data_IF_299142760519
#
_entry.id   IF_299142760519
#
_cell.length_a   1.000
_cell.length_b   1.000
_cell.length_c   1.000
_cell.angle_alpha   90.00
_cell.angle_beta   90.00
_cell.angle_gamma   90.00
#
_symmetry.space_group_name_H-M   'P 1'
#
loop_
_entity.id
_entity.type
_entity.pdbx_description
1 polymer ?
#
# COMPACT_ATOMS: atom_id res chain seq x y z
N UNK A 1 35.52 -29.83 -23.31
CA UNK A 1 35.63 -31.14 -22.54
C UNK A 1 36.43 -30.44 -21.11
N UNK A 2 35.20 -30.07 -19.74
CA UNK A 2 35.08 -29.94 -18.62
C UNK A 2 34.24 -30.08 -18.06
N UNK A 3 34.58 -31.63 -17.44
CA UNK A 3 33.54 -31.82 -16.36
C UNK A 3 33.27 -31.46 -15.08
N UNK A 4 32.08 -30.85 -14.51
CA UNK A 4 31.90 -30.25 -13.41
C UNK A 4 30.95 -31.29 -12.60
N UNK A 5 31.70 -31.89 -11.44
CA UNK A 5 30.85 -32.79 -10.78
C UNK A 5 30.38 -32.19 -9.67
N UNK A 6 29.05 -32.66 -9.21
CA UNK A 6 28.19 -32.59 -8.62
C UNK A 6 28.47 -33.05 -6.98
N UNK A 7 28.62 -31.53 -6.15
CA UNK A 7 28.44 -32.33 -4.37
C UNK A 7 27.12 -32.18 -3.76
N UNK A 8 26.51 -32.78 -3.74
CA UNK A 8 25.04 -32.73 -2.97
C UNK A 8 25.48 -33.29 -1.35
N UNK A 9 25.33 -32.02 -0.67
CA UNK A 9 25.72 -32.14 0.79
C UNK A 9 23.87 -32.94 1.47
N UNK A 10 23.75 -33.75 2.03
CA UNK A 10 22.55 -34.25 2.85
C UNK A 10 22.68 -33.42 4.33
N UNK A 11 21.58 -33.25 4.68
CA UNK A 11 21.36 -32.45 5.89
C UNK A 11 20.97 -33.95 6.71
N UNK A 12 20.55 -34.81 7.91
CA UNK A 12 20.79 -35.33 8.57
C UNK A 12 19.67 -34.99 9.46
N UNK A 13 18.14 -35.83 9.45
CA UNK A 13 17.72 -35.23 10.31
C UNK A 13 17.63 -35.83 12.13
N UNK A 14 17.49 -35.13 13.05
CA UNK A 14 17.93 -35.60 14.21
C UNK A 14 16.52 -35.65 14.99
N UNK A 15 16.73 -36.80 15.38
CA UNK A 15 15.28 -37.19 16.22
C UNK A 15 15.13 -36.45 17.76
N UNK A 16 14.14 -36.17 18.28
CA UNK A 16 13.34 -35.85 19.17
C UNK A 16 13.32 -37.30 20.25
N UNK A 17 13.20 -36.90 21.72
CA UNK A 17 13.82 -38.06 22.70
C UNK A 17 12.42 -37.82 22.91
N UNK A 18 11.89 -39.67 23.39
CA UNK A 18 10.70 -40.02 23.94
C UNK A 18 10.97 -40.01 25.57
N UNK A 19 9.44 -39.34 25.90
CA UNK A 19 9.59 -39.15 27.77
C UNK A 19 8.49 -40.73 28.05
N UNK A 20 9.22 -41.30 28.72
CA UNK A 20 8.84 -42.52 29.54
C UNK A 20 7.58 -42.45 30.17
N UNK A 21 6.74 -42.66 30.48
CA UNK A 21 5.67 -43.02 31.28
C UNK A 21 6.21 -43.42 32.79
N UNK A 22 6.03 -43.74 33.65
CA UNK A 22 6.62 -44.24 35.21
C UNK A 22 4.98 -44.51 35.78
N UNK A 23 4.26 -45.91 36.07
CA UNK A 23 3.37 -46.21 36.41
C UNK A 23 3.56 -46.39 37.99
N UNK A 24 2.78 -45.89 39.15
CA UNK A 24 2.69 -46.36 40.32
C UNK A 24 1.25 -46.47 40.95
N UNK A 25 1.32 -47.88 41.62
CA UNK A 25 0.37 -48.60 42.04
C UNK A 25 -0.02 -47.53 43.68
N UNK A 26 -1.06 -47.52 43.63
CA UNK A 26 -1.94 -48.52 44.62
C UNK A 26 -2.27 -47.80 45.91
N UNK A 27 -3.57 -47.84 46.50
CA UNK A 27 -3.43 -48.35 47.82
C UNK A 27 -5.06 -47.67 48.61
N UNK A 28 -6.02 -48.48 48.90
CA UNK A 28 -7.45 -48.79 49.75
C UNK A 28 -7.99 -47.94 50.43
N UNK A 29 -9.03 -47.71 50.59
CA UNK A 29 -10.05 -48.25 51.38
C UNK A 29 -10.13 -47.36 52.74
N UNK A 30 -11.54 -47.03 53.28
CA UNK A 30 -11.75 -46.92 54.55
C UNK A 30 -13.09 -46.57 54.11
N UNK A 31 -14.64 -47.31 54.67
CA UNK A 31 -15.75 -46.95 54.25
C UNK A 31 -16.81 -46.83 55.67
N UNK A 32 -16.85 -45.64 56.25
CA UNK A 32 -17.85 -45.29 57.11
C UNK A 32 -18.84 -44.92 56.46
N UNK A 33 -19.86 -45.95 57.03
CA UNK A 33 -21.65 -46.02 57.22
C UNK A 33 -21.80 -44.93 58.07
N UNK A 34 -22.69 -43.98 57.74
CA UNK A 34 -23.29 -43.04 58.60
C UNK A 34 -24.46 -42.78 58.15
N UNK A 35 -25.69 -43.53 59.28
CA UNK A 35 -27.00 -43.66 59.01
C UNK A 35 -27.52 -42.04 59.77
N UNK A 36 -28.06 -41.40 58.98
CA UNK A 36 -29.17 -40.57 59.57
C UNK A 36 -30.49 -40.29 59.02
N UNK A 37 -31.48 -40.40 59.69
CA UNK A 37 -32.77 -40.48 59.34
C UNK A 37 -33.36 -38.67 59.61
N UNK A 38 -33.39 -38.44 58.73
CA UNK A 38 -34.18 -36.73 58.35
C UNK A 38 -35.60 -37.06 58.83
N UNK A 39 -36.50 -36.51 59.02
CA UNK A 39 -38.25 -36.52 59.19
C UNK A 39 -38.09 -35.76 57.89
N UNK A 40 -39.31 -35.67 56.82
CA UNK A 40 -40.25 -35.25 56.16
C UNK A 40 -41.06 -33.98 57.02
N UNK A 41 -40.21 -32.70 56.62
CA UNK A 41 -41.56 -31.51 57.04
C UNK A 41 -41.60 -31.05 55.71
N UNK A 42 -42.54 -31.28 54.81
CA UNK A 42 -43.36 -30.70 53.56
C UNK A 42 -43.72 -29.02 54.34
N UNK A 43 -42.96 -28.43 53.99
CA UNK A 43 -43.18 -27.01 53.63
C UNK A 43 -43.23 -26.44 52.12
N UNK A 44 -44.30 -25.88 51.71
CA UNK A 44 -44.24 -25.28 50.28
C UNK A 44 -43.87 -24.30 50.17
N UNK A 45 -42.31 -24.16 49.62
CA UNK A 45 -41.49 -22.39 49.22
C UNK A 45 -42.08 -22.67 47.60
N UNK A 46 -43.00 -21.92 47.57
CA UNK A 46 -42.91 -21.14 46.23
C UNK A 46 -41.76 -20.64 46.00
N UNK A 47 -41.22 -21.06 45.01
CA UNK A 47 -40.00 -20.52 43.61
C UNK A 47 -40.52 -19.80 43.37
N UNK A 48 -40.16 -17.97 43.74
CA UNK A 48 -39.93 -17.26 43.29
C UNK A 48 -38.79 -17.43 42.35
N UNK A 49 -38.99 -17.20 40.77
CA UNK A 49 -37.99 -17.08 39.97
C UNK A 49 -37.77 -16.06 40.08
N UNK A 50 -37.08 -15.33 40.88
CA UNK A 50 -36.04 -14.01 40.04
C UNK A 50 -35.20 -14.28 39.00
N UNK A 51 -35.60 -13.95 37.38
CA UNK A 51 -35.15 -13.67 36.53
C UNK A 51 -34.25 -12.28 37.17
N UNK A 52 -33.17 -12.12 37.63
CA UNK A 52 -31.92 -11.56 37.60
C UNK A 52 -31.22 -11.20 36.31
N UNK A 53 -32.29 -10.36 35.07
CA UNK A 53 -31.82 -9.94 34.04
C UNK A 53 -30.66 -9.42 34.24
N UNK A 54 -28.99 -10.30 33.49
CA UNK A 54 -28.26 -10.28 33.40
C UNK A 54 -28.16 -9.03 32.67
N UNK A 55 -28.04 -7.54 33.50
CA UNK A 55 -27.84 -6.62 31.94
C UNK A 55 -26.20 -6.70 32.24
N UNK A 56 -26.03 -6.75 30.92
CA UNK A 56 -24.66 -6.62 30.36
C UNK A 56 -24.24 -5.68 30.47
N UNK A 57 -22.64 -5.20 30.82
CA UNK A 57 -22.39 -3.61 31.21
C UNK A 57 -21.98 -3.56 29.56
N UNK A 58 -22.88 -2.10 29.09
CA UNK A 58 -22.43 -1.71 28.02
C UNK A 58 -20.84 -1.58 27.72
N UNK A 59 -20.63 -1.88 26.47
CA UNK A 59 -19.05 -1.92 26.34
C UNK A 59 -18.33 -0.50 26.04
N UNK A 60 -17.60 -0.21 27.17
CA UNK A 60 -16.79 1.21 26.50
C UNK A 60 -15.89 1.72 25.14
N UNK A 61 -16.30 2.25 24.50
CA UNK A 61 -16.07 2.75 22.78
C UNK A 61 -15.48 4.07 23.19
N UNK A 62 -15.08 3.90 22.74
CA UNK A 62 -13.75 5.22 22.85
C UNK A 62 -13.10 6.54 21.88
N UNK A 63 -13.58 5.58 21.00
CA UNK A 63 -12.58 6.10 19.23
C UNK A 63 -13.56 5.61 18.16
N UNK A 64 -13.84 6.12 17.23
CA UNK A 64 -14.76 6.03 15.70
C UNK A 64 -13.51 6.41 14.62
N UNK A 65 -13.70 4.90 14.23
CA UNK A 65 -12.97 4.74 13.02
C UNK A 65 -13.59 4.52 11.71
N UNK A 66 -13.47 5.81 10.76
CA UNK A 66 -14.57 5.69 9.51
C UNK A 66 -14.54 4.77 8.62
N UNK A 67 -15.08 4.69 7.90
CA UNK A 67 -15.16 2.98 6.94
C UNK A 67 -14.27 3.91 5.84
N UNK A 68 -15.23 4.63 5.26
CA UNK A 68 -14.47 5.82 4.40
C UNK A 68 -12.93 5.88 4.13
N UNK A 69 -12.15 6.11 5.19
CA UNK A 69 -10.68 6.31 4.59
C UNK A 69 -10.22 5.08 5.12
N UNK A 70 -10.75 4.33 6.17
CA UNK A 70 -9.81 2.96 6.42
C UNK A 70 -10.35 1.24 5.80
N UNK A 71 -11.57 1.57 5.14
CA UNK A 71 -11.64 0.17 4.74
C UNK A 71 -12.24 -0.02 3.04
N UNK A 72 -11.94 -1.56 3.33
CA UNK A 72 -11.75 -1.91 1.71
C UNK A 72 -12.49 -3.67 1.30
N UNK A 73 -12.91 -3.48 0.66
CA UNK A 73 -13.06 -4.67 -0.14
C UNK A 73 -12.14 -6.10 -0.45
N UNK A 74 -11.57 -6.81 0.27
CA UNK A 74 -10.85 -7.08 0.17
C UNK A 74 -10.31 -8.49 -0.52
N UNK A 75 -11.73 -9.03 -1.47
CA UNK A 75 -11.59 -9.90 -2.12
C UNK A 75 -11.91 -9.86 -3.77
N UNK A 76 -12.57 -8.03 -4.05
CA UNK A 76 -12.59 -7.74 -5.22
C UNK A 76 -12.09 -6.45 -5.34
N UNK A 77 -10.92 -6.26 -6.22
CA UNK A 77 -10.34 -5.00 -5.96
C UNK A 77 -11.05 -3.99 -7.05
N UNK A 78 -12.05 -4.03 -7.64
CA UNK A 78 -12.96 -3.52 -8.27
C UNK A 78 -13.50 -2.43 -7.86
N UNK A 79 -14.15 -1.55 -9.12
CA UNK A 79 -14.69 0.15 -8.42
C UNK A 79 -15.69 -0.38 -7.16
N UNK A 80 -15.46 0.08 -5.69
CA UNK A 80 -16.66 -0.22 -5.14
C UNK A 80 -16.84 1.32 -4.34
N UNK A 81 -17.07 1.97 -4.86
CA UNK A 81 -17.68 3.63 -4.64
C UNK A 81 -18.70 3.92 -4.43
N UNK A 82 -19.66 3.15 -4.86
CA UNK A 82 -20.98 2.50 -4.15
C UNK A 82 -21.25 1.57 -2.66
N UNK A 83 -20.26 0.81 -2.35
CA UNK A 83 -20.09 0.43 -1.47
C UNK A 83 -19.34 0.83 -0.20
N UNK A 84 -18.50 1.73 -0.59
CA UNK A 84 -17.42 2.37 0.63
C UNK A 84 -16.96 3.66 0.20
N UNK A 85 -17.61 4.44 0.80
CA UNK A 85 -17.32 6.07 0.65
C UNK A 85 -17.36 7.03 1.68
N UNK A 86 -17.24 7.98 2.08
CA UNK A 86 -17.32 9.22 2.92
C UNK A 86 -18.20 8.75 3.68
N UNK A 87 -19.20 8.57 3.40
CA UNK A 87 -20.74 8.01 3.95
C UNK A 87 -20.59 6.71 4.80
N UNK A 88 -19.94 5.90 4.98
CA UNK A 88 -19.47 4.60 4.87
C UNK A 88 -19.96 3.65 4.55
N UNK A 89 -19.75 2.08 5.03
CA UNK A 89 -20.84 1.50 4.07
C UNK A 89 -22.20 1.41 3.76
N UNK A 90 -22.56 1.20 2.14
CA UNK A 90 -23.85 1.11 1.51
C UNK A 90 -23.50 0.39 0.47
N UNK A 91 -25.13 0.12 0.50
CA UNK A 91 -25.93 -0.70 -0.43
C UNK A 91 -24.91 -2.20 -0.80
N UNK A 92 -24.90 -3.00 0.44
CA UNK A 92 -23.69 -3.65 0.54
C UNK A 92 -24.85 -5.21 0.67
N UNK A 93 -24.76 -5.58 -0.33
CA UNK A 93 -26.00 -6.88 -0.83
C UNK A 93 -25.49 -8.13 -1.11
N UNK A 94 -24.15 -8.45 -1.31
CA UNK A 94 -23.62 -9.71 -2.11
C UNK A 94 -22.97 -10.03 -0.72
N UNK A 95 -23.19 -11.66 -0.39
CA UNK A 95 -22.80 -12.26 0.83
C UNK A 95 -21.41 -12.70 0.61
N UNK A 96 -20.62 -12.57 -0.95
CA UNK A 96 -19.45 -13.09 -0.46
C UNK A 96 -18.54 -11.86 -0.50
N UNK A 97 -19.11 -10.24 -0.45
CA UNK A 97 -17.63 -9.19 0.13
C UNK A 97 -17.59 -9.44 1.44
N UNK A 98 -16.17 -9.23 1.19
CA UNK A 98 -15.43 -9.37 2.70
C UNK A 98 -15.06 -7.40 2.72
N UNK A 99 -14.82 -7.32 4.00
CA UNK A 99 -14.64 -5.90 3.96
C UNK A 99 -13.57 -5.99 5.18
N UNK A 100 -12.83 -4.91 5.08
CA UNK A 100 -11.93 -5.25 6.51
C UNK A 100 -11.56 -3.51 6.44
N UNK A 101 -11.67 -3.47 7.89
CA UNK A 101 -11.50 -1.94 8.36
C UNK A 101 -10.12 -1.94 9.41
N UNK A 102 -9.20 -0.94 8.65
CA UNK A 102 -7.61 -1.46 9.49
C UNK A 102 -7.60 -0.50 10.45
N UNK A 103 -6.73 -0.49 11.34
CA UNK A 103 -6.38 0.35 11.99
C UNK A 103 -4.63 -0.01 12.78
N UNK A 104 -4.44 0.48 13.80
CA UNK A 104 -2.85 0.54 14.38
C UNK A 104 -2.87 0.50 16.03
N UNK A 105 -2.81 -0.21 16.72
CA UNK A 105 -2.40 0.04 17.53
C UNK A 105 -1.03 -0.38 18.46
N UNK A 106 -0.67 0.42 19.23
CA UNK A 106 0.58 -0.10 20.08
C UNK A 106 0.61 -0.81 21.26
N UNK A 107 -0.86 -1.00 21.92
CA UNK A 107 -1.35 -1.80 22.91
C UNK A 107 -1.93 -3.14 22.65
N UNK A 108 -1.71 -4.21 23.93
CA UNK A 108 -2.09 -5.18 23.88
C UNK A 108 -3.00 -5.49 24.28
N UNK A 109 -3.83 -6.17 24.67
CA UNK A 109 -5.10 -6.54 26.03
C UNK A 109 -6.39 -6.72 25.01
N UNK A 110 -7.31 -6.38 26.35
CA UNK A 110 -9.05 -6.63 25.51
C UNK A 110 -9.01 -5.15 24.84
N UNK A 111 -9.96 -5.48 23.48
CA UNK A 111 -10.66 -4.54 22.55
C UNK A 111 -11.96 -4.77 22.54
N UNK A 112 -13.03 -4.01 23.01
CA UNK A 112 -14.34 -3.40 22.75
C UNK A 112 -14.44 -3.23 21.41
N UNK A 113 -14.84 -4.04 20.91
CA UNK A 113 -15.41 -3.17 19.22
C UNK A 113 -17.04 -3.40 19.43
N UNK A 114 -17.60 -2.65 18.72
CA UNK A 114 -18.73 -2.06 18.29
C UNK A 114 -19.19 -1.76 16.67
N UNK A 115 -20.27 -1.04 16.44
CA UNK A 115 -20.54 -0.58 14.93
C UNK A 115 -21.77 0.31 14.89
N UNK A 116 -21.94 1.10 14.81
CA UNK A 116 -22.51 2.41 14.19
C UNK A 116 -23.24 1.98 13.07
N UNK A 117 -24.60 1.23 13.31
CA UNK A 117 -25.22 0.46 11.98
C UNK A 117 -26.72 0.34 12.06
N UNK A 118 -27.37 0.50 10.74
CA UNK A 118 -28.72 0.31 10.92
C UNK A 118 -28.93 -1.05 9.33
N UNK A 119 -30.26 -1.43 9.24
CA UNK A 119 -30.53 -1.97 8.40
C UNK A 119 -31.65 -1.55 7.96
N UNK A 120 -31.94 -1.59 6.59
CA UNK A 120 -32.67 -0.89 5.15
C UNK A 120 -34.30 -1.94 5.53
N UNK A 121 -34.72 -2.32 6.30
CA UNK A 121 -35.93 -2.79 6.55
C UNK A 121 -35.26 -4.74 7.04
N UNK A 122 -36.53 -5.34 7.31
CA UNK A 122 -36.07 -6.70 7.87
C UNK A 122 -34.76 -6.84 9.27
N UNK A 123 -34.30 -8.18 9.20
CA UNK A 123 -33.21 -8.69 10.09
C UNK A 123 -31.47 -9.28 9.17
N UNK A 124 -30.99 -8.68 9.45
CA UNK A 124 -29.33 -9.37 8.93
C UNK A 124 -28.64 -9.83 9.80
N UNK A 125 -28.04 -10.88 10.04
CA UNK A 125 -27.15 -11.86 10.65
C UNK A 125 -25.77 -11.61 10.00
N UNK A 126 -24.32 -11.03 10.77
CA UNK A 126 -23.13 -10.73 10.27
C UNK A 126 -22.37 -11.33 11.22
N UNK A 127 -21.28 -11.69 10.55
CA UNK A 127 -19.85 -12.06 11.64
C UNK A 127 -18.75 -10.78 10.95
N UNK A 128 -18.44 -11.06 12.56
CA UNK A 128 -17.41 -10.03 12.72
C UNK A 128 -16.26 -10.95 13.26
N UNK A 129 -15.09 -10.50 12.47
CA UNK A 129 -13.81 -11.65 12.67
C UNK A 129 -12.52 -9.80 13.42
N UNK A 130 -11.89 -10.59 14.04
CA UNK A 130 -10.30 -10.09 15.00
C UNK A 130 -9.69 -11.20 14.87
N UNK A 131 -8.24 -10.62 14.23
CA UNK A 131 -7.14 -11.91 14.27
C UNK A 131 -7.75 -13.19 14.92
N UNK A 132 -8.25 -13.87 14.01
CA UNK A 132 -8.81 -14.84 14.26
C UNK A 132 -9.41 -15.59 14.77
N UNK A 133 -10.49 -14.51 16.03
CA UNK A 133 -11.51 -14.37 16.48
C UNK A 133 -12.80 -13.96 15.76
N UNK A 134 -13.83 -14.62 16.12
CA UNK A 134 -14.95 -14.37 15.10
C UNK A 134 -16.38 -14.20 15.69
N UNK A 135 -17.10 -13.51 16.16
CA UNK A 135 -18.47 -13.42 16.66
C UNK A 135 -19.51 -12.93 15.37
N UNK A 136 -21.01 -13.58 16.32
CA UNK A 136 -22.00 -13.15 15.38
C UNK A 136 -22.58 -12.44 15.59
N UNK A 137 -23.35 -11.52 14.96
CA UNK A 137 -24.35 -10.04 15.64
C UNK A 137 -25.74 -10.80 14.70
N UNK A 138 -27.20 -10.41 15.05
CA UNK A 138 -28.22 -10.53 14.50
C UNK A 138 -28.44 -8.46 15.12
N UNK A 139 -29.09 -8.25 13.78
CA UNK A 139 -29.14 -6.71 13.44
C UNK A 139 -30.88 -6.05 12.76
N UNK A 140 -31.34 -6.02 13.62
CA UNK A 140 -32.96 -5.39 12.89
C UNK A 140 -33.47 -3.88 13.08
N UNK A 141 -32.58 -3.03 13.75
CA UNK A 141 -32.55 -1.47 13.94
C UNK A 141 -33.16 -0.94 12.44
N UNK A 142 -33.88 0.00 12.36
CA UNK A 142 -34.26 0.80 11.22
C UNK A 142 -32.77 2.13 11.30
N UNK A 143 -32.73 2.52 12.40
CA UNK A 143 -32.16 4.03 12.82
C UNK A 143 -30.60 3.27 12.83
N UNK A 144 -30.15 4.41 12.60
CA UNK A 144 -28.49 4.28 13.32
C UNK A 144 -28.38 3.79 14.75
N UNK A 145 -28.06 2.87 15.25
CA UNK A 145 -27.77 2.96 16.70
C UNK A 145 -26.36 2.27 16.80
N UNK A 146 -25.78 2.22 18.16
CA UNK A 146 -24.59 1.09 18.25
C UNK A 146 -24.83 0.11 18.68
N UNK A 147 -24.43 -1.03 18.11
CA UNK A 147 -24.77 -2.56 18.09
C UNK A 147 -23.31 -3.12 18.71
N UNK A 148 -23.38 -3.43 20.07
CA UNK A 148 -21.83 -4.28 20.62
C UNK A 148 -21.76 -5.38 19.67
N UNK A 149 -20.67 -5.67 19.63
CA UNK A 149 -20.01 -6.71 18.67
C UNK A 149 -19.41 -7.58 20.05
N UNK A 150 -18.98 -6.90 20.66
CA UNK A 150 -18.02 -7.61 21.97
C UNK A 150 -16.05 -7.44 22.20
N UNK A 151 -16.04 -8.39 22.91
CA UNK A 151 -14.39 -8.15 23.31
C UNK A 151 -13.43 -8.89 22.80
N UNK A 152 -12.74 -8.70 21.79
CA UNK A 152 -11.66 -9.29 21.18
C UNK A 152 -10.04 -9.69 22.20
N UNK A 153 -8.96 -9.81 21.69
CA UNK A 153 -7.91 -9.77 21.91
C UNK A 153 -6.67 -9.56 21.49
N UNK A 154 -6.18 -8.03 21.32
CA UNK A 154 -5.43 -7.96 20.33
C UNK A 154 -3.82 -8.72 21.17
N UNK A 155 -3.01 -9.61 20.74
CA UNK A 155 -2.13 -10.33 20.90
C UNK A 155 -1.02 -9.69 20.83
N UNK A 156 -0.54 -8.77 19.85
CA UNK A 156 0.63 -8.55 19.67
C UNK A 156 0.56 -6.62 18.98
N UNK A 157 1.26 -5.58 19.17
CA UNK A 157 1.27 -4.45 18.83
C UNK A 157 1.25 -4.62 17.21
N UNK A 158 0.92 -3.31 16.25
CA UNK A 158 0.53 -3.52 14.75
C UNK A 158 -0.31 -2.94 14.36
N UNK A 159 -0.55 -3.56 13.16
CA UNK A 159 -1.55 -3.29 12.77
C UNK A 159 -2.94 -4.03 12.84
N UNK A 160 -4.02 -4.36 12.79
CA UNK A 160 -5.19 -5.09 12.68
C UNK A 160 -5.73 -4.63 11.76
N UNK A 161 -7.11 -5.55 11.51
CA UNK A 161 -8.24 -5.49 10.87
C UNK A 161 -9.77 -5.90 11.59
N UNK A 162 -10.30 -5.08 11.36
CA UNK A 162 -11.42 -5.71 11.47
C UNK A 162 -12.63 -6.29 10.22
N UNK A 163 -12.93 -7.29 10.21
CA UNK A 163 -13.48 -7.81 9.15
C UNK A 163 -15.31 -8.11 9.27
N UNK A 164 -15.86 -7.96 8.20
CA UNK A 164 -17.27 -8.15 8.26
C UNK A 164 -17.58 -8.53 7.33
N UNK A 165 -18.49 -9.74 7.16
CA UNK A 165 -19.29 -10.81 6.15
C UNK A 165 -20.49 -10.74 6.20
N UNK A 166 -21.39 -10.58 5.79
CA UNK A 166 -23.35 -11.30 5.84
C UNK A 166 -23.32 -12.09 5.52
N UNK A 167 -23.89 -12.75 6.38
CA UNK A 167 -24.25 -14.52 6.47
C UNK A 167 -25.83 -14.45 6.03
N UNK A 168 -26.76 -13.77 6.72
CA UNK A 168 -28.05 -14.26 6.60
C UNK A 168 -28.84 -12.32 6.26
N UNK A 169 -29.83 -12.61 5.59
CA UNK A 169 -30.18 -11.42 5.69
C UNK A 169 -32.08 -11.84 5.05
N UNK A 170 -33.10 -10.77 5.75
CA UNK A 170 -34.25 -11.40 5.13
C UNK A 170 -34.95 -9.79 4.33
N UNK A 171 -34.22 -8.53 3.91
CA UNK A 171 -34.11 -7.70 3.05
C UNK A 171 -32.92 -7.91 1.58
N UNK A 172 -33.02 -6.56 0.90
CA UNK A 172 -32.02 -7.11 -0.06
C UNK A 172 -30.79 -6.50 -0.09
N UNK A 173 -30.28 -5.67 1.04
CA UNK A 173 -29.21 -5.24 1.55
C UNK A 173 -29.26 -5.86 2.84
N UNK A 174 -27.84 -6.08 3.22
CA UNK A 174 -27.58 -6.41 4.64
C UNK A 174 -27.30 -5.16 5.74
N UNK A 175 -26.50 -4.19 5.99
CA UNK A 175 -26.62 -3.47 6.81
C UNK A 175 -25.69 -1.59 6.19
N UNK A 176 -26.09 -0.70 6.44
CA UNK A 176 -25.58 0.58 6.51
C UNK A 176 -24.68 0.89 7.83
N UNK A 177 -23.55 0.83 7.23
CA UNK A 177 -22.64 1.39 8.48
C UNK A 177 -21.43 2.45 8.14
N UNK A 178 -21.76 3.24 9.46
CA UNK A 178 -21.43 4.59 9.46
C UNK A 178 -19.89 4.42 10.24
N UNK A 179 -20.08 3.90 11.24
CA UNK A 179 -18.36 3.64 11.96
C UNK A 179 -17.98 2.15 12.39
N UNK A 180 -17.11 2.12 12.42
CA UNK A 180 -16.71 0.94 13.41
C UNK A 180 -15.53 1.54 14.92
N UNK A 181 -16.30 0.96 16.08
CA UNK A 181 -16.20 1.67 17.21
C UNK A 181 -15.20 0.73 18.33
N UNK A 182 -13.97 1.35 18.52
CA UNK A 182 -13.28 0.36 19.09
C UNK A 182 -13.04 1.27 20.83
N UNK A 183 -12.58 0.48 22.01
CA UNK A 183 -12.55 0.76 22.90
C UNK A 183 -11.46 -0.22 23.83
N UNK A 184 -11.61 -0.12 24.53
CA UNK A 184 -10.92 -1.02 26.23
C UNK A 184 -9.37 -0.89 26.21
N UNK A 185 -8.55 -1.85 26.65
CA UNK A 185 -7.31 -1.95 27.07
C UNK A 185 -6.29 -1.55 26.09
N UNK A 186 -6.09 -2.30 24.89
CA UNK A 186 -5.83 -2.25 23.40
C UNK A 186 -6.55 -0.69 22.85
N UNK A 187 -7.48 -0.08 22.98
CA UNK A 187 -7.50 1.12 22.13
C UNK A 187 -7.18 2.12 23.73
N UNK A 188 -6.52 2.15 24.63
CA UNK A 188 -5.99 2.99 25.24
C UNK A 188 -4.91 3.88 25.35
N UNK A 189 -4.23 3.53 23.95
CA UNK A 189 -2.44 3.82 23.72
C UNK A 189 -2.74 4.72 22.69
N UNK A 190 -1.62 4.62 21.59
CA UNK A 190 -1.39 4.96 19.91
C UNK A 190 -2.58 4.47 19.54
N UNK A 191 -3.63 4.90 19.15
CA UNK A 191 -4.70 4.22 17.66
C UNK A 191 -3.78 5.21 16.86
N UNK A 192 -3.40 4.81 15.30
CA UNK A 192 -3.36 5.55 13.87
C UNK A 192 -4.45 4.37 12.58
N UNK A 193 -4.91 5.80 12.78
CA UNK A 193 -6.34 5.50 11.54
C UNK A 193 -6.34 6.32 10.81
N UNK A 194 -7.06 6.69 9.29
CA UNK A 194 -6.94 7.96 8.73
C UNK A 194 -8.41 8.63 9.23
N UNK A 195 -8.14 9.83 9.53
CA UNK A 195 -8.68 10.54 10.32
C UNK A 195 -9.97 11.49 9.34
N UNK A 196 -8.94 11.75 8.52
CA UNK A 196 -9.21 13.28 7.75
C UNK A 196 -8.92 12.49 6.25
N UNK A 197 -8.85 13.54 4.81
CA UNK A 197 -8.41 13.37 3.69
C UNK A 197 -8.57 11.59 3.09
N UNK A 198 -10.02 10.91 2.96
CA UNK A 198 -10.10 9.90 3.51
C UNK A 198 -9.50 9.64 1.97
N UNK A 199 -9.52 10.24 0.41
CA UNK A 199 -9.02 9.52 -0.62
C UNK A 199 -7.37 9.70 -1.03
N UNK A 200 -6.28 10.18 0.17
CA UNK A 200 -5.02 10.30 0.21
C UNK A 200 -4.54 8.91 1.15
N UNK A 201 -5.66 8.46 2.10
CA UNK A 201 -5.18 7.89 2.87
C UNK A 201 -5.90 6.81 2.69
N UNK A 202 -6.71 6.26 2.02
CA UNK A 202 -6.93 5.24 0.73
C UNK A 202 -5.96 4.76 -0.48
N UNK A 203 -5.42 5.87 -1.00
CA UNK A 203 -4.04 5.53 -1.99
C UNK A 203 -2.97 4.72 -0.98
N UNK A 204 -3.43 6.17 0.28
CA UNK A 204 -1.75 5.26 0.95
C UNK A 204 -0.84 6.47 0.72
N UNK A 205 1.07 5.74 1.47
CA UNK A 205 1.66 6.99 1.59
C UNK A 205 2.22 6.36 0.20
N UNK A 206 2.78 7.68 -0.26
CA UNK A 206 3.84 7.35 -1.52
C UNK A 206 5.35 7.88 -0.89
N UNK A 207 6.17 7.41 -1.41
CA UNK A 207 7.59 7.25 -0.80
C UNK A 207 8.78 7.20 -1.79
N UNK A 208 9.88 7.99 -1.72
CA UNK A 208 10.70 8.56 -2.54
C UNK A 208 11.95 8.05 -2.13
N UNK A 209 12.75 8.09 -2.91
CA UNK A 209 14.32 8.06 -2.85
C UNK A 209 15.17 9.48 -3.31
N UNK A 210 15.26 10.40 -3.54
CA UNK A 210 16.16 11.87 -3.56
C UNK A 210 17.82 11.32 -3.26
N UNK A 211 18.48 11.43 -4.81
CA UNK A 211 19.75 11.13 -4.64
C UNK A 211 20.86 12.30 -4.60
N UNK A 212 21.91 11.66 -3.75
CA UNK A 212 22.60 12.39 -3.15
C UNK A 212 23.73 12.79 -4.75
N UNK A 213 23.83 14.01 -5.27
CA UNK A 213 24.84 14.12 -6.85
C UNK A 213 25.62 14.91 -6.26
N UNK A 214 26.76 15.02 -6.73
CA UNK A 214 27.91 15.92 -6.94
C UNK A 214 27.45 16.88 -6.98
N UNK A 215 28.40 18.18 -6.13
CA UNK A 215 28.19 19.16 -6.42
C UNK A 215 28.37 20.14 -7.69
N UNK A 216 27.74 21.30 -7.68
CA UNK A 216 28.17 21.78 -9.12
C UNK A 216 27.89 20.70 -10.45
N UNK A 217 27.54 20.28 -10.29
CA UNK A 217 27.34 19.16 -11.69
C UNK A 217 25.97 19.46 -12.03
N UNK A 218 26.10 20.07 -14.02
CA UNK A 218 25.30 20.02 -14.63
C UNK A 218 24.92 18.65 -15.05
N UNK A 219 23.71 18.33 -14.61
CA UNK A 219 23.78 16.82 -15.00
C UNK A 219 22.31 16.98 -16.68
N UNK A 220 23.25 16.08 -17.76
CA UNK A 220 22.81 16.17 -18.77
C UNK A 220 22.13 15.10 -19.17
N UNK A 221 22.26 13.69 -18.37
CA UNK A 221 21.78 12.67 -18.59
C UNK A 221 21.43 11.95 -16.95
N UNK A 222 19.73 11.19 -16.83
CA UNK A 222 20.25 10.32 -15.81
C UNK A 222 20.23 9.03 -16.35
N UNK A 223 20.52 8.13 -15.58
CA UNK A 223 20.27 6.69 -15.72
C UNK A 223 19.75 5.98 -14.29
N UNK A 224 18.94 4.85 -15.03
CA UNK A 224 18.31 4.41 -13.45
C UNK A 224 17.73 2.84 -13.89
N UNK A 225 17.57 1.73 -13.07
CA UNK A 225 17.07 0.56 -13.46
C UNK A 225 15.78 0.21 -12.68
N UNK A 226 15.07 -0.40 -12.99
CA UNK A 226 14.03 -0.73 -11.60
C UNK A 226 13.54 -2.58 -12.02
N UNK A 227 13.44 -2.97 -10.65
CA UNK A 227 12.96 -4.48 -10.73
C UNK A 227 12.22 -4.50 -9.61
N UNK A 228 10.33 -4.93 -10.48
CA UNK A 228 9.78 -5.03 -9.34
C UNK A 228 9.68 -6.38 -9.39
N UNK A 229 9.66 -7.20 -8.08
CA UNK A 229 9.95 -8.40 -7.65
C UNK A 229 8.30 -9.29 -8.30
N UNK A 230 9.00 -10.78 -8.21
CA UNK A 230 6.82 -11.12 -8.32
C UNK A 230 6.08 -10.74 -7.26
N UNK A 231 5.15 -10.30 -7.61
CA UNK A 231 3.63 -10.81 -6.85
C UNK A 231 3.52 -8.96 -6.38
N UNK A 232 4.62 -8.41 -6.68
CA UNK A 232 4.46 -6.85 -5.89
C UNK A 232 4.32 -5.81 -7.10
N UNK A 233 3.89 -6.78 -8.33
CA UNK A 233 3.34 -5.39 -9.55
C UNK A 233 1.58 -5.54 -9.59
N UNK A 234 1.43 -4.36 -8.61
CA UNK A 234 0.18 -4.38 -7.96
C UNK A 234 -0.67 -3.50 -8.72
N UNK A 235 -1.81 -3.67 -9.30
CA UNK A 235 -3.07 -2.54 -10.03
C UNK A 235 -2.51 -1.31 -9.09
N UNK A 236 -2.89 -0.38 -10.32
CA UNK A 236 -2.20 1.14 -9.58
C UNK A 236 -1.55 1.52 -9.02
N UNK A 237 -0.12 0.67 -9.02
CA UNK A 237 0.76 1.19 -8.68
C UNK A 237 2.07 1.93 -9.67
N UNK A 238 2.57 3.19 -9.30
CA UNK A 238 3.49 3.64 -10.39
C UNK A 238 4.67 3.40 -9.81
N UNK A 239 5.73 2.96 -10.55
CA UNK A 239 7.09 2.91 -10.29
C UNK A 239 8.31 3.66 -10.86
N UNK A 240 8.38 4.46 -10.04
CA UNK A 240 8.97 5.84 -11.09
C UNK A 240 10.59 5.92 -11.21
N UNK A 241 10.72 5.92 -11.95
CA UNK A 241 12.64 5.37 -12.10
C UNK A 241 13.08 6.77 -12.18
N UNK A 242 12.96 7.67 -13.03
CA UNK A 242 13.72 8.92 -13.49
C UNK A 242 12.95 10.06 -12.82
N UNK A 243 12.72 10.36 -11.44
CA UNK A 243 11.97 12.12 -11.41
C UNK A 243 12.97 12.82 -11.81
N UNK A 244 12.42 14.31 -11.78
CA UNK A 244 13.53 15.52 -11.96
C UNK A 244 12.80 16.49 -11.41
N UNK A 245 13.33 17.96 -11.59
CA UNK A 245 12.58 19.22 -11.08
C UNK A 245 11.07 19.17 -11.87
N UNK A 246 11.22 19.34 -13.21
CA UNK A 246 9.95 19.30 -13.98
C UNK A 246 9.29 18.67 -14.56
N UNK A 247 9.75 17.05 -13.98
CA UNK A 247 8.85 15.65 -14.51
C UNK A 247 9.09 14.69 -13.70
N UNK A 248 8.33 13.49 -14.50
CA UNK A 248 8.61 12.11 -14.21
C UNK A 248 8.79 11.25 -15.15
N UNK A 249 9.46 10.00 -15.00
CA UNK A 249 9.35 9.08 -15.83
C UNK A 249 9.96 7.60 -15.36
N UNK A 250 9.03 6.47 -16.05
CA UNK A 250 8.59 5.20 -14.82
C UNK A 250 7.52 4.18 -15.61
N UNK A 251 7.40 3.21 -14.90
CA UNK A 251 6.05 2.40 -15.43
C UNK A 251 5.10 1.85 -14.38
N UNK A 252 3.94 1.38 -14.88
CA UNK A 252 2.60 1.76 -14.31
C UNK A 252 2.47 0.24 -14.41
N UNK A 253 1.46 0.02 -13.48
CA UNK A 253 0.62 -1.11 -13.80
C UNK A 253 -1.00 -0.65 -13.53
N UNK A 254 -1.70 -0.69 -15.04
CA UNK A 254 -2.76 0.42 -15.61
C UNK A 254 -4.45 -0.90 -15.01
N UNK A 255 -3.85 -2.24 -15.26
CA UNK A 255 -5.03 -3.26 -15.22
C UNK A 255 -4.49 -4.59 -14.95
N UNK A 256 -5.05 -5.49 -15.00
CA UNK A 256 -4.93 -6.51 -14.97
C UNK A 256 -3.89 -7.22 -16.55
N UNK A 257 -4.63 -6.57 -17.65
CA UNK A 257 -3.97 -7.09 -19.24
C UNK A 257 -2.92 -5.69 -19.44
N UNK A 258 -2.43 -4.58 -19.07
CA UNK A 258 -2.48 -3.47 -19.15
C UNK A 258 -1.33 -2.52 -18.44
N UNK A 259 -0.21 -2.76 -18.87
CA UNK A 259 0.76 -1.85 -18.58
C UNK A 259 1.61 -0.80 -19.03
N UNK A 260 2.10 0.15 -18.84
CA UNK A 260 2.58 1.53 -19.05
C UNK A 260 4.10 1.72 -18.83
N UNK A 261 4.56 2.36 -19.99
CA UNK A 261 5.67 3.56 -19.56
C UNK A 261 5.32 4.69 -19.87
N UNK A 262 5.55 5.48 -19.03
CA UNK A 262 5.03 6.83 -18.66
C UNK A 262 6.23 7.78 -18.65
N UNK A 263 5.86 9.05 -19.32
CA UNK A 263 6.78 10.22 -19.65
C UNK A 263 5.94 11.38 -19.17
N UNK A 264 6.09 12.16 -18.31
CA UNK A 264 5.46 13.29 -18.21
C UNK A 264 6.12 14.97 -17.86
N UNK A 265 6.09 15.90 -18.50
CA UNK A 265 6.45 17.42 -18.25
C UNK A 265 5.67 18.43 -17.84
N UNK A 266 5.32 18.91 -16.87
CA UNK A 266 4.84 20.05 -15.95
C UNK A 266 5.13 21.40 -16.58
N UNK A 267 4.31 21.71 -16.71
CA UNK A 267 3.96 23.27 -17.78
C UNK A 267 4.76 24.46 -16.34
N UNK A 268 5.35 25.07 -16.26
CA UNK A 268 5.58 25.98 -15.74
C UNK A 268 4.68 26.82 -14.96
N UNK A 269 3.29 26.83 -15.85
CA UNK A 269 2.13 27.18 -14.94
C UNK A 269 1.57 26.72 -14.02
N UNK A 270 1.09 27.12 -12.95
CA UNK A 270 0.37 26.26 -11.91
C UNK A 270 -0.85 26.24 -12.30
N UNK A 271 -1.57 25.02 -12.84
CA UNK A 271 -2.97 24.77 -12.80
C UNK A 271 -3.28 23.92 -12.93
N UNK A 272 -4.23 23.33 -12.44
CA UNK A 272 -4.68 21.63 -12.57
C UNK A 272 -5.63 21.28 -13.85
N UNK A 273 -5.75 22.34 -14.48
CA UNK A 273 -6.59 22.17 -15.63
C UNK A 273 -5.64 22.42 -16.71
N UNK A 274 -5.34 21.56 -17.34
CA UNK A 274 -4.51 21.90 -18.81
C UNK A 274 -4.90 22.87 -19.83
N UNK A 275 -6.27 23.10 -20.00
CA UNK A 275 -6.75 23.82 -20.83
C UNK A 275 -6.47 25.39 -20.24
N UNK A 276 -6.35 25.62 -19.17
CA UNK A 276 -6.16 27.03 -18.76
C UNK A 276 -4.72 27.53 -18.71
N UNK A 277 -3.90 26.51 -19.31
CA UNK A 277 -2.36 27.07 -19.30
C UNK A 277 -2.49 28.06 -20.59
N UNK A 278 -2.03 29.36 -20.43
CA UNK A 278 -1.27 30.38 -21.58
C UNK A 278 -0.60 29.36 -22.55
N UNK A 279 -1.11 29.65 -23.99
CA UNK A 279 -0.19 29.21 -25.01
C UNK A 279 1.21 29.46 -24.99
N UNK A 280 2.18 30.28 -24.45
CA UNK A 280 3.43 30.68 -24.46
C UNK A 280 3.89 29.31 -22.92
N UNK A 281 3.03 29.16 -22.22
CA UNK A 281 3.46 28.17 -21.22
C UNK A 281 2.97 26.64 -21.50
N UNK A 282 2.91 26.97 -22.51
CA UNK A 282 2.48 24.55 -22.87
C UNK A 282 3.39 24.43 -23.08
N UNK A 283 3.37 22.74 -22.98
CA UNK A 283 4.71 22.05 -23.18
C UNK A 283 4.55 21.64 -24.74
N UNK A 284 5.35 21.87 -25.34
CA UNK A 284 5.61 21.32 -26.73
C UNK A 284 6.40 20.29 -26.96
N UNK A 285 5.09 19.26 -27.66
CA UNK A 285 5.85 17.93 -28.14
C UNK A 285 7.15 18.05 -29.09
N UNK A 286 8.18 17.73 -29.10
CA UNK A 286 9.31 17.72 -29.85
C UNK A 286 9.49 16.23 -31.13
N UNK A 287 8.84 15.30 -30.66
CA UNK A 287 8.55 14.17 -30.99
C UNK A 287 8.50 12.97 -30.19
N UNK A 288 8.06 11.99 -30.87
CA UNK A 288 7.79 10.94 -29.75
C UNK A 288 8.27 9.69 -30.63
N UNK A 289 8.27 8.59 -29.92
CA UNK A 289 8.29 7.47 -30.63
C UNK A 289 7.70 6.12 -30.76
N UNK A 290 7.92 4.93 -31.85
CA UNK A 290 6.51 4.07 -32.59
C UNK A 290 5.52 3.60 -31.09
N UNK A 291 4.15 3.77 -31.50
CA UNK A 291 3.19 3.22 -30.10
C UNK A 291 3.46 3.89 -29.19
N UNK A 292 3.72 5.23 -29.24
CA UNK A 292 3.60 5.89 -28.39
C UNK A 292 2.72 6.98 -28.34
N UNK A 293 1.15 7.27 -27.37
CA UNK A 293 0.09 7.89 -27.02
C UNK A 293 0.56 9.48 -26.43
N UNK A 294 0.73 10.60 -26.74
CA UNK A 294 0.71 11.72 -26.43
C UNK A 294 -0.44 12.87 -26.07
N UNK A 295 -0.55 13.95 -24.76
CA UNK A 295 -1.67 14.36 -24.58
C UNK A 295 -1.20 15.15 -23.37
N UNK A 296 -2.34 15.71 -22.85
CA UNK A 296 -2.24 16.84 -21.50
C UNK A 296 -2.59 15.98 -20.30
N UNK A 297 -2.36 16.19 -19.50
CA UNK A 297 -2.66 16.07 -17.84
C UNK A 297 -3.03 16.66 -17.17
N UNK A 298 -3.98 16.56 -16.29
CA UNK A 298 -4.32 17.89 -15.13
C UNK A 298 -4.67 16.96 -13.71
N UNK A 299 -5.39 17.92 -12.80
CA UNK A 299 -5.36 16.99 -11.62
C UNK A 299 -4.59 17.04 -10.28
N UNK A 300 -3.36 16.97 -10.83
CA UNK A 300 -1.85 17.21 -10.06
C UNK A 300 -0.67 17.55 -10.80
N UNK A 301 -1.21 18.95 -10.56
CA UNK A 301 -0.47 20.10 -11.34
C UNK A 301 -1.17 19.44 -13.13
N UNK A 302 -0.12 20.34 -14.17
CA UNK A 302 -0.80 20.11 -15.01
C UNK A 302 0.19 20.30 -16.28
N UNK A 303 0.73 19.16 -17.78
CA UNK A 303 1.49 19.33 -18.44
C UNK A 303 1.60 18.83 -19.59
N UNK A 304 2.18 18.31 -20.33
CA UNK A 304 2.73 17.41 -21.28
C UNK A 304 2.66 15.56 -20.84
N UNK A 305 2.17 14.55 -21.41
CA UNK A 305 2.20 13.70 -21.09
C UNK A 305 2.36 12.71 -22.09
N UNK A 306 2.64 11.74 -22.11
CA UNK A 306 3.57 10.42 -23.39
C UNK A 306 3.09 8.92 -22.16
N UNK A 307 2.38 7.60 -22.92
CA UNK A 307 2.37 6.70 -22.55
C UNK A 307 3.14 5.87 -23.60
N UNK A 308 3.42 4.84 -23.75
CA UNK A 308 3.58 3.55 -24.54
C UNK A 308 2.80 2.06 -23.52
N UNK A 309 2.23 2.09 -24.11
CA UNK A 309 1.43 0.27 -23.58
C UNK A 309 2.76 -1.12 -24.05
N UNK A 310 3.28 -1.73 -22.86
CA UNK A 310 4.58 -1.89 -22.87
C UNK A 310 4.34 -2.82 -21.97
N UNK A 311 3.47 -4.47 -21.69
CA UNK A 311 3.54 -5.06 -20.93
C UNK A 311 4.76 -6.05 -19.90
N UNK A 312 5.21 -5.06 -19.61
CA UNK A 312 6.37 -5.32 -18.74
C UNK A 312 6.22 -6.54 -17.63
N UNK A 313 7.31 -7.60 -17.31
CA UNK A 313 6.62 -8.37 -16.22
C UNK A 313 7.90 -8.08 -14.30
N UNK A 314 7.25 -8.27 -14.30
CA UNK A 314 7.78 -8.45 -12.82
C UNK A 314 8.58 -9.66 -12.86
N UNK A 315 9.95 -9.62 -12.03
CA UNK A 315 10.91 -10.52 -11.70
C UNK A 315 12.39 -9.83 -12.72
N UNK A 316 11.44 -9.07 -14.20
CA UNK A 316 12.02 -8.55 -15.06
C UNK A 316 13.23 -7.02 -14.16
N UNK A 317 14.01 -6.68 -15.03
CA UNK A 317 15.14 -5.61 -15.12
C UNK A 317 14.60 -5.06 -15.67
N UNK A 318 14.44 -3.35 -15.82
CA UNK A 318 13.87 -2.73 -17.29
C UNK A 318 14.97 -1.10 -16.52
N UNK A 319 15.55 -0.83 -17.84
CA UNK A 319 16.43 0.57 -17.92
C UNK A 319 15.85 2.05 -18.35
N UNK A 320 16.16 2.77 -17.54
CA UNK A 320 15.27 4.10 -17.94
C UNK A 320 16.27 4.88 -18.18
N UNK A 321 16.09 5.62 -19.15
CA UNK A 321 17.49 7.01 -19.82
C UNK A 321 16.39 8.17 -20.00
N UNK A 322 16.92 9.30 -19.25
CA UNK A 322 16.40 10.57 -19.29
C UNK A 322 17.59 11.54 -19.58
N UNK A 323 17.02 12.47 -20.86
CA UNK A 323 18.30 13.88 -21.64
C UNK A 323 17.24 15.21 -20.73
N UNK A 324 18.07 15.74 -20.27
CA UNK A 324 17.27 17.08 -19.79
C UNK A 324 18.54 18.39 -20.71
N UNK A 325 18.28 18.96 -20.84
CA UNK A 325 19.44 20.50 -21.40
C UNK A 325 19.01 21.75 -22.10
N UNK A 326 19.21 22.48 -21.62
CA UNK A 326 18.75 24.11 -22.30
C UNK A 326 18.84 24.19 -23.87
N UNK A 327 17.96 24.80 -23.51
CA UNK A 327 17.55 24.90 -25.53
C UNK A 327 16.81 26.20 -26.15
N UNK A 328 16.84 26.15 -27.04
CA UNK A 328 16.36 27.93 -27.62
C UNK A 328 15.14 28.33 -26.88
N UNK A 329 15.05 29.63 -26.83
CA UNK A 329 13.95 30.73 -26.64
C UNK A 329 13.79 30.51 -24.99
N UNK A 330 15.10 30.26 -24.55
CA UNK A 330 15.02 30.29 -22.75
C UNK A 330 13.99 29.06 -22.12
N UNK A 331 14.03 27.53 -22.88
CA UNK A 331 13.67 26.19 -22.88
C UNK A 331 14.68 25.60 -22.40
N UNK A 332 13.74 24.53 -22.13
CA UNK A 332 14.69 23.20 -22.00
C UNK A 332 14.03 21.87 -22.78
N UNK A 333 14.75 21.27 -22.89
CA UNK A 333 14.57 19.90 -23.73
C UNK A 333 14.66 18.83 -23.16
N UNK A 334 13.53 17.75 -22.64
CA UNK A 334 13.75 16.81 -21.82
C UNK A 334 13.34 15.45 -22.64
N UNK A 335 14.16 14.40 -23.07
CA UNK A 335 14.21 13.48 -24.00
C UNK A 335 14.18 12.16 -23.19
N UNK A 336 13.06 11.46 -22.80
CA UNK A 336 13.06 9.97 -22.26
C UNK A 336 13.05 8.97 -22.96
N UNK A 337 14.32 7.80 -23.34
CA UNK A 337 14.18 6.62 -23.69
C UNK A 337 13.97 5.33 -22.63
N UNK A 338 13.53 4.29 -23.28
CA UNK A 338 13.39 2.96 -22.67
C UNK A 338 13.96 2.12 -22.87
N UNK A 339 14.95 0.97 -22.49
CA UNK A 339 15.15 0.15 -23.11
C UNK A 339 14.38 -0.99 -22.69
N UNK A 340 14.42 -1.92 -24.63
CA UNK A 340 13.57 -2.49 -24.66
C UNK A 340 14.84 -4.22 -24.23
N UNK A 341 14.61 -5.05 -23.72
CA UNK A 341 15.64 -6.12 -23.07
C UNK A 341 15.21 -7.38 -24.29
N UNK A 342 14.12 -7.25 -24.54
CA UNK A 342 13.77 -8.37 -25.89
C UNK A 342 14.24 -7.61 -27.10
N UNK A 343 14.19 -6.77 -27.27
CA UNK A 343 14.51 -6.21 -28.63
C UNK A 343 15.75 -5.61 -29.03
N UNK A 344 16.39 -5.60 -27.18
CA UNK A 344 17.73 -5.32 -26.77
C UNK A 344 18.30 -3.52 -27.44
N UNK A 345 16.90 -3.16 -27.35
CA UNK A 345 17.27 -1.37 -27.90
C UNK A 345 16.40 -0.71 -27.36
N UNK A 346 17.20 0.57 -27.32
CA UNK A 346 16.48 1.75 -26.39
C UNK A 346 15.53 2.23 -27.37
N UNK A 347 14.37 2.69 -26.87
CA UNK A 347 12.98 3.10 -28.07
C UNK A 347 12.91 4.59 -27.26
N UNK A 348 13.19 5.66 -27.94
CA UNK A 348 12.41 6.97 -27.61
C UNK A 348 10.76 6.60 -27.17
N UNK A 349 10.38 7.28 -26.12
CA UNK A 349 9.14 7.34 -25.40
C UNK A 349 8.40 8.74 -26.15
N UNK A 350 9.22 10.12 -25.59
CA UNK A 350 8.86 11.34 -26.66
C UNK A 350 9.67 12.43 -26.37
N UNK A 351 9.86 13.72 -26.72
CA UNK A 351 10.69 14.67 -26.27
C UNK A 351 9.94 15.54 -26.26
N UNK A 352 9.84 16.52 -24.79
CA UNK A 352 8.92 17.47 -24.55
C UNK A 352 10.00 18.50 -24.31
N UNK A 353 9.59 20.40 -24.64
CA UNK A 353 10.08 21.49 -24.95
C UNK A 353 9.23 22.04 -23.19
N UNK A 354 9.93 22.14 -22.37
CA UNK A 354 9.35 23.17 -21.01
C UNK A 354 9.32 25.00 -21.24
N UNK A 355 8.87 25.47 -21.67
CA UNK A 355 9.15 27.01 -22.23
C UNK A 355 9.64 27.65 -20.22
N UNK A 356 10.31 28.51 -20.58
CA UNK A 356 10.40 30.01 -19.11
C UNK A 356 11.37 28.82 -18.11
N UNK A 357 12.24 28.07 -18.87
CA UNK A 357 12.93 26.64 -18.25
C UNK A 357 14.32 26.82 -19.10
N UNK A 358 15.34 27.38 -18.29
CA UNK A 358 16.60 26.95 -18.75
C UNK A 358 17.57 26.14 -17.58
N UNK A 359 17.61 24.81 -18.16
CA UNK A 359 18.39 24.26 -17.51
C UNK A 359 18.53 23.26 -17.77
N UNK A 360 19.72 22.17 -16.96
CA UNK A 360 19.73 21.17 -16.63
C UNK A 360 19.12 20.58 -15.72
N UNK A 361 19.26 19.00 -16.10
CA UNK A 361 18.11 17.92 -15.25
C UNK A 361 18.64 18.47 -13.73
N UNK A 362 17.69 18.57 -12.87
CA UNK A 362 18.11 18.65 -11.47
C UNK A 362 16.93 17.68 -10.43
N UNK A 363 17.70 17.83 -9.06
CA UNK A 363 17.28 16.81 -8.08
C UNK A 363 16.36 15.29 -8.59
N UNK A 364 17.82 14.09 -9.53
CA UNK A 364 17.63 13.14 -9.78
C UNK A 364 16.43 12.16 -8.42
N UNK A 365 15.71 11.42 -8.48
CA UNK A 365 14.77 11.20 -7.77
C UNK A 365 14.10 9.94 -8.34
N UNK A 366 13.32 9.47 -7.37
CA UNK A 366 12.83 7.57 -7.34
C UNK A 366 11.39 7.62 -6.74
N UNK A 367 10.60 7.48 -7.09
CA UNK A 367 9.10 7.15 -5.75
C UNK A 367 8.36 6.07 -6.35
N UNK A 368 7.34 5.86 -5.22
CA UNK A 368 6.56 4.40 -5.35
C UNK A 368 5.47 5.44 -5.12
N UNK A 369 4.49 4.69 -5.77
CA UNK A 369 2.90 5.21 -5.20
C UNK A 369 2.33 4.22 -5.94
N UNK A 370 1.10 4.31 -4.91
CA UNK A 370 -0.87 4.15 -5.78
C UNK A 370 -1.62 5.10 -6.29
N UNK A 371 -1.69 5.01 -7.45
CA UNK A 371 -2.71 6.06 -7.62
C UNK A 371 -3.86 5.58 -7.64
N UNK A 372 -4.26 4.32 -7.12
CA UNK A 372 -6.13 3.89 -6.64
C UNK A 372 -6.66 3.44 -5.61
N UNK A 373 -7.38 4.19 -5.42
CA UNK A 373 -8.16 4.29 -3.46
C UNK A 373 -8.60 2.68 -3.29
N UNK A 374 -8.78 1.81 -4.51
CA UNK A 374 -9.48 0.27 -4.16
C UNK A 374 -8.48 -0.77 -4.13
N UNK A 375 -7.02 -0.39 -4.38
CA UNK A 375 -6.24 -1.43 -3.59
C UNK A 375 -4.55 -0.77 -2.78
N UNK A 376 -5.11 0.56 -2.11
CA UNK A 376 -4.22 0.81 -0.72
C UNK A 376 -3.88 -0.29 0.41
N UNK A 377 -4.72 -1.31 0.49
CA UNK A 377 -4.93 -2.42 1.23
C UNK A 377 -3.36 -3.50 0.91
N UNK A 378 -3.37 -3.45 -0.71
CA UNK A 378 -2.18 -4.42 -0.95
C UNK A 378 -0.61 -3.47 -0.92
N UNK A 379 0.23 -4.65 -0.11
CA UNK A 379 1.57 -4.04 -0.56
C UNK A 379 1.89 -4.04 -1.90
N UNK A 380 2.87 -3.16 -2.19
CA UNK A 380 3.76 -3.26 -3.21
C UNK A 380 5.15 -2.83 -2.77
N UNK A 381 6.19 -3.43 -3.84
CA UNK A 381 7.84 -3.02 -3.45
C UNK A 381 8.19 -2.94 -4.65
N UNK A 382 9.18 -1.92 -4.95
CA UNK A 382 10.20 -2.16 -6.13
C UNK A 382 11.42 -2.05 -5.55
N UNK A 383 12.48 -2.34 -6.48
CA UNK A 383 13.82 -2.44 -6.20
C UNK A 383 14.36 -1.46 -7.58
N UNK A 384 15.12 -0.64 -6.68
CA UNK A 384 15.81 0.39 -7.74
C UNK A 384 17.71 0.49 -7.75
N UNK A 385 17.96 0.29 -8.81
CA UNK A 385 19.64 -0.19 -9.21
C UNK A 385 19.97 0.66 -10.35
N UNK A 386 21.38 0.60 -9.65
CA UNK A 386 22.89 1.04 -10.89
C UNK A 386 22.14 2.35 -11.51
N UNK A 387 21.75 3.42 -10.15
CA UNK A 387 21.92 4.87 -10.49
C UNK A 387 22.50 5.56 -11.14
N UNK A 388 22.75 6.62 -11.90
CA UNK A 388 24.06 7.35 -12.33
C UNK A 388 23.62 8.65 -13.38
N UNK A 389 24.53 9.87 -13.18
CA UNK A 389 24.41 10.80 -14.01
C UNK A 389 25.18 10.93 -14.95
N UNK A 390 25.19 11.33 -15.95
CA UNK A 390 26.13 12.03 -16.81
C UNK A 390 26.17 13.41 -17.17
N UNK A 391 27.35 14.23 -16.89
CA UNK A 391 27.53 15.60 -16.83
C UNK A 391 28.10 16.04 -18.06
N UNK A 392 27.89 17.33 -18.31
CA UNK A 392 28.13 18.22 -19.21
C UNK A 392 29.50 18.26 -20.25
N UNK A 393 30.61 17.32 -18.96
CA UNK A 393 32.43 17.00 -19.23
C UNK A 393 32.64 15.64 -19.82
N UNK A 394 31.13 14.86 -19.45
CA UNK A 394 31.62 13.36 -20.34
C UNK A 394 32.13 12.56 -19.11
N UNK A 395 31.17 12.96 -18.20
CA UNK A 395 31.73 12.24 -16.97
C UNK A 395 30.75 11.37 -16.29
N UNK A 396 31.05 10.12 -16.17
CA UNK A 396 29.47 9.03 -15.40
C UNK A 396 30.09 9.19 -13.84
N UNK A 397 28.98 9.76 -13.08
CA UNK A 397 28.85 9.84 -11.67
C UNK A 397 27.95 8.80 -10.87
N UNK A 398 28.24 7.58 -10.35
CA UNK A 398 27.59 6.57 -9.61
C UNK A 398 26.32 7.47 -8.38
N UNK A 399 25.61 7.42 -8.37
CA UNK A 399 24.46 7.99 -7.39
C UNK A 399 24.34 6.21 -5.73
N UNK A 400 24.93 6.08 -4.88
CA UNK A 400 24.85 5.44 -3.94
C UNK A 400 24.16 5.46 -3.10
N UNK A 401 24.13 7.40 -2.72
CA UNK A 401 23.42 7.34 -1.35
C UNK A 401 22.17 8.57 -1.90
N UNK A 402 20.79 8.14 -1.26
CA UNK A 402 19.67 8.66 -1.17
C UNK A 402 18.86 8.97 0.11
N UNK A 403 18.26 9.76 0.06
CA UNK A 403 17.34 10.32 1.27
C UNK A 403 15.86 9.78 0.90
N UNK A 404 15.91 9.30 1.92
CA UNK A 404 14.50 8.65 1.99
C UNK A 404 13.19 9.43 2.44
N UNK A 405 12.01 9.62 1.34
CA UNK A 405 10.88 10.89 2.36
C UNK A 405 9.69 10.17 1.77
N UNK A 406 8.99 10.82 2.08
CA UNK A 406 7.33 10.46 2.02
C UNK A 406 6.57 11.37 1.86
N UNK A 407 5.45 11.54 1.59
CA UNK A 407 4.18 12.33 1.25
C UNK A 407 3.65 13.06 2.82
N UNK A 408 2.94 13.61 2.76
CA UNK A 408 1.63 14.29 3.53
C UNK A 408 1.16 13.12 4.31
N UNK A 409 0.69 11.99 3.46
CA UNK A 409 -0.07 11.04 4.53
C UNK A 409 0.48 10.74 5.31
N UNK A 410 2.39 10.23 5.00
CA UNK A 410 3.05 9.56 5.68
C UNK A 410 3.57 10.47 7.04
N UNK A 411 3.84 11.92 6.45
CA UNK A 411 4.04 13.43 7.60
C UNK A 411 2.95 12.88 8.43
N UNK A 412 1.64 13.09 8.19
CA UNK A 412 0.79 13.36 9.46
C UNK A 412 0.64 12.51 9.89
N UNK A 413 0.91 10.84 9.83
CA UNK A 413 0.80 9.41 10.69
C UNK A 413 -0.50 9.49 10.42
N UNK A 414 -1.18 9.45 9.51
CA UNK A 414 -2.58 8.98 9.25
C UNK A 414 -2.32 7.50 8.55
N UNK A 415 -1.10 7.42 7.98
CA UNK A 415 -0.82 5.87 7.46
C UNK A 415 0.79 5.65 7.75
N UNK A 416 1.52 4.41 8.66
CA UNK A 416 2.79 4.25 8.69
C UNK A 416 3.29 3.50 8.19
N UNK A 417 2.66 2.31 7.25
CA UNK A 417 2.53 1.05 6.34
C UNK A 417 3.88 1.66 5.25
N UNK A 418 4.90 2.17 5.16
CA UNK A 418 5.77 2.36 4.49
C UNK A 418 7.15 2.04 4.74
N UNK A 419 8.25 1.46 4.16
CA UNK A 419 9.43 1.24 4.26
C UNK A 419 10.38 1.78 2.63
N UNK A 420 11.72 2.10 2.78
CA UNK A 420 12.43 1.89 1.97
C UNK A 420 14.03 2.41 2.43
N UNK A 421 15.15 1.75 1.66
CA UNK A 421 16.45 1.74 2.25
C UNK A 421 17.05 0.96 1.51
N UNK A 422 18.64 0.59 1.92
CA UNK A 422 19.37 -0.10 0.38
C UNK A 422 19.71 -1.56 1.30
N UNK A 423 19.91 -2.41 0.18
CA UNK A 423 19.98 -3.88 0.71
C UNK A 423 21.46 -4.25 -0.59
N UNK A 424 22.51 -4.64 0.17
CA UNK A 424 23.45 -4.74 -1.02
C UNK A 424 23.91 -3.72 -2.03
N UNK A 425 24.01 -3.84 -2.91
CA UNK A 425 23.53 -2.96 -4.50
C UNK A 425 22.60 -2.61 -4.87
N UNK A 426 21.66 -2.44 -3.96
CA UNK A 426 19.82 -2.04 -4.42
C UNK A 426 19.49 -1.15 -3.45
N UNK A 427 18.63 -0.10 -3.95
CA UNK A 427 17.79 0.59 -2.90
C UNK A 427 16.25 0.18 -3.19
N UNK A 428 15.64 0.05 -2.45
CA UNK A 428 13.90 -0.61 -2.28
C UNK A 428 13.13 0.53 -1.50
N UNK A 429 12.38 0.75 -2.32
CA UNK A 429 11.21 1.17 -1.54
C UNK A 429 9.48 0.21 -1.10
N UNK A 430 8.93 0.43 -0.61
CA UNK A 430 7.53 -0.36 -0.39
C UNK A 430 6.37 1.01 0.49
N UNK A 431 5.34 -0.13 0.04
CA UNK A 431 4.10 1.05 0.81
C UNK A 431 3.31 0.25 0.68
N UNK A 432 2.01 0.94 1.40
CA UNK A 432 0.52 0.36 1.64
C UNK A 432 0.88 -1.44 1.97
N UNK A 433 -0.61 -1.70 2.29
CA UNK A 433 -0.93 -3.28 2.30
C UNK A 433 -0.46 -3.76 4.43
N UNK A 434 -0.43 -2.16 4.83
CA UNK A 434 -0.55 -2.14 6.24
C UNK A 434 0.13 -3.26 6.95
N UNK A 435 1.96 -3.56 6.58
CA UNK A 435 2.39 -3.70 7.50
C UNK A 435 3.12 -3.26 8.40
N UNK A 436 3.70 -3.58 9.35
CA UNK A 436 4.12 -2.91 10.61
C UNK A 436 6.00 -1.98 10.21
N UNK A 437 6.76 -2.88 9.42
CA UNK A 437 7.79 -2.32 8.94
C UNK A 437 7.73 -0.90 8.81
N UNK A 438 8.67 0.23 9.68
CA UNK A 438 8.65 1.33 8.84
C UNK A 438 9.99 2.23 9.22
N UNK A 439 10.26 2.46 7.62
CA UNK A 439 11.60 3.32 7.55
C UNK A 439 11.72 5.02 8.28
N UNK A 440 12.20 5.47 8.91
CA UNK A 440 12.28 6.96 9.32
C UNK A 440 12.72 7.31 8.31
N UNK A 441 11.20 8.81 8.19
CA UNK A 441 11.48 9.54 6.67
C UNK A 441 12.99 10.54 7.10
N UNK A 442 13.22 11.43 5.92
CA UNK A 442 14.27 11.96 6.04
C UNK A 442 15.31 11.77 6.24
N UNK A 443 15.73 10.35 6.30
CA UNK A 443 17.05 9.52 6.17
C UNK A 443 17.79 9.52 5.71
N UNK A 444 19.03 9.18 5.30
CA UNK A 444 20.08 8.81 4.44
C UNK A 444 20.40 7.24 4.25
N UNK A 445 20.06 6.75 3.29
CA UNK A 445 20.49 5.40 3.33
C UNK A 445 21.65 5.11 1.54
N UNK A 446 22.99 4.34 2.13
CA UNK A 446 23.70 4.18 1.19
C UNK A 446 24.07 2.48 0.74
N UNK A 447 23.89 2.21 -0.24
CA UNK A 447 24.14 1.03 -1.51
C UNK A 447 25.59 1.01 -1.82
N UNK A 448 25.89 -0.48 -1.63
CA UNK A 448 27.28 -0.38 -2.26
C UNK A 448 26.99 0.05 -3.68
N UNK A 449 28.05 0.30 -4.05
CA UNK A 449 28.57 1.21 -5.78
C UNK A 449 28.72 -0.41 -6.76
N UNK A 450 27.93 -0.13 -7.50
CA UNK A 450 28.34 -1.33 -8.60
C UNK A 450 29.77 -0.96 -9.33
N UNK A 451 30.14 0.23 -9.47
CA UNK A 451 31.67 0.33 -9.94
C UNK A 451 31.54 0.81 -11.53
N UNK A 452 30.79 0.37 -12.15
CA UNK A 452 30.79 -0.13 -13.10
C UNK A 452 29.54 0.44 -14.06
N UNK A 453 30.07 1.53 -15.20
CA UNK A 453 28.93 2.67 -15.73
C UNK A 453 28.21 2.04 -16.52
N UNK A 454 27.26 2.53 -16.66
CA UNK A 454 26.43 2.31 -18.23
C UNK A 454 27.10 2.72 -19.53
N UNK A 455 27.12 1.70 -20.25
CA UNK A 455 27.46 1.47 -21.59
C UNK A 455 26.46 1.89 -22.48
N UNK A 456 26.03 3.29 -23.11
CA UNK A 456 25.42 3.84 -24.13
C UNK A 456 26.22 4.45 -25.08
N UNK A 457 25.44 3.72 -26.82
CA UNK A 457 25.87 4.54 -27.71
C UNK A 457 25.05 5.62 -27.75
N UNK A 458 25.43 7.33 -27.19
CA UNK A 458 24.21 8.30 -27.66
C UNK A 458 23.84 8.62 -29.13
N UNK A 459 24.90 8.09 -29.92
CA UNK A 459 24.91 8.69 -31.52
C UNK A 459 23.61 7.65 -31.68
N UNK A 460 23.25 6.79 -31.52
CA UNK A 460 22.75 5.03 -31.81
C UNK A 460 21.04 5.98 -31.09
N UNK A 461 20.81 6.25 -30.16
CA UNK A 461 19.48 7.09 -29.97
C UNK A 461 18.92 7.43 -30.94
N UNK A 462 17.16 6.81 -30.96
CA UNK A 462 16.23 7.30 -32.18
C UNK A 462 16.30 8.64 -31.52
N UNK A 463 16.27 9.89 -33.08
CA UNK A 463 16.37 11.32 -32.46
C UNK A 463 14.82 11.54 -32.34
N UNK A 464 13.95 12.80 -31.36
CA UNK A 464 12.85 13.08 -32.20
C UNK A 464 12.89 13.59 -33.58
N UNK A 465 11.66 12.87 -34.08
CA UNK A 465 11.39 13.13 -35.44
C UNK A 465 10.26 14.56 -35.26
N UNK A 466 10.20 15.45 -35.66
CA UNK A 466 9.45 16.31 -36.21
C UNK A 466 7.67 15.93 -36.46
#
# INVERSE_FOLDING_TARGET
MITITNVGARIRNKMAPKITMLKGTGYNSLKVLGLFLVVASCTTLSKQENSEEITMAKLSLTESIKPGGNSWVVNDVKDNHNLISDKGIRNWSDSNTVIRTYFKTDQTGPLNVGLTMKVNGGMSKLQVSLDGITKEIKVSNQDFETVDVGVFKIGTPGYHFIELQGLEKTANMYADVNEVLVGGQAANGQLTYVKDDFYWGRRGPSVHLSYTTPENTDILWFYNEITVPENEDVIGSYYMANGFGEGYFGMQVNSETERRVLFSVWSPYETQDPKSIPEEYRIILLGKGEGVTTGEFGNEGSGGQSYKVFNWKAGNTYKFLLKGEPSVNNSTDYTAYFYDSEAEKWNLIASFRRPHTNTYLKRPHSFLENFRTEVGHISRMGEYTNQWIYDTKGNWHELTKAKFTADATARKGSRVDYAGGAVGNNFYMKNCGFFNEKTTIDTFHERTANGVAPVIDFSSLEKPMQ
#
